data_IF_082069463179
#
_entry.id   IF_082069463179
#
_cell.length_a   1.000
_cell.length_b   1.000
_cell.length_c   1.000
_cell.angle_alpha   90.00
_cell.angle_beta   90.00
_cell.angle_gamma   90.00
#
_symmetry.space_group_name_H-M   'P 1'
#
loop_
_entity.id
_entity.type
_entity.pdbx_description
1 polymer ?
#
# COMPACT_ATOMS: atom_id res chain seq x y z
N UNK A 1 -11.66 -7.37 -20.22
CA UNK A 1 -10.50 -7.16 -18.86
C UNK A 1 -8.84 -8.01 -19.50
N UNK A 2 -8.08 -7.46 -19.48
CA UNK A 2 -6.77 -8.59 -19.96
C UNK A 2 -6.14 -8.95 -18.45
N UNK A 3 -5.67 -9.97 -18.45
CA UNK A 3 -4.86 -10.25 -16.94
C UNK A 3 -4.05 -9.36 -16.45
N UNK A 4 -3.34 -8.16 -16.93
CA UNK A 4 -2.38 -6.92 -16.12
C UNK A 4 -3.56 -6.34 -15.46
N UNK A 5 -4.71 -6.41 -16.25
CA UNK A 5 -5.13 -5.01 -15.48
C UNK A 5 -6.13 -5.86 -14.26
N UNK A 6 -6.02 -7.14 -14.53
CA UNK A 6 -6.30 -8.20 -13.17
C UNK A 6 -5.73 -7.82 -12.03
N UNK A 7 -4.15 -7.80 -11.98
CA UNK A 7 -2.82 -8.03 -11.82
C UNK A 7 -3.03 -6.63 -10.55
N UNK A 8 -2.62 -5.17 -11.25
CA UNK A 8 -3.08 -4.39 -10.91
C UNK A 8 -3.86 -3.91 -10.10
N UNK A 9 -5.18 -4.26 -10.37
CA UNK A 9 -6.19 -3.75 -9.59
C UNK A 9 -5.60 -4.53 -8.12
N UNK A 10 -5.46 -6.18 -7.89
CA UNK A 10 -5.28 -7.12 -7.34
C UNK A 10 -4.17 -6.24 -6.32
N UNK A 11 -3.36 -5.89 -6.88
CA UNK A 11 -2.53 -4.85 -5.64
C UNK A 11 -3.01 -3.94 -5.22
N UNK A 12 -3.55 -3.09 -6.04
CA UNK A 12 -3.87 -1.84 -5.64
C UNK A 12 -4.85 -2.15 -4.49
N UNK A 13 -6.03 -3.02 -4.44
CA UNK A 13 -6.70 -3.75 -3.54
C UNK A 13 -6.26 -4.16 -1.97
N UNK A 14 -4.76 -4.79 -2.20
CA UNK A 14 -4.34 -5.15 -1.74
C UNK A 14 -4.02 -3.94 -0.40
N UNK A 15 -3.07 -3.30 -1.12
CA UNK A 15 -2.64 -1.87 -0.58
C UNK A 15 -3.47 -1.39 0.45
N UNK A 16 -4.63 -0.50 -0.30
CA UNK A 16 -5.66 -0.56 1.01
C UNK A 16 -6.09 -1.21 1.52
N UNK A 17 -6.66 -2.41 1.76
CA UNK A 17 -6.77 -3.49 2.57
C UNK A 17 -6.09 -3.56 3.64
N UNK A 18 -5.17 -3.19 3.93
CA UNK A 18 -3.97 -3.57 4.63
C UNK A 18 -3.30 -2.37 5.13
N UNK A 19 -3.56 -1.23 4.43
CA UNK A 19 -3.23 0.11 5.08
C UNK A 19 -3.29 0.43 6.56
N UNK A 20 -4.52 0.08 6.91
CA UNK A 20 -4.98 0.15 8.52
C UNK A 20 -4.37 -1.04 9.41
N UNK A 21 -3.49 -2.25 9.12
CA UNK A 21 -2.90 -2.70 9.88
C UNK A 21 -1.62 -2.06 9.73
N UNK A 22 -0.85 -1.50 8.93
CA UNK A 22 0.39 -0.89 8.77
C UNK A 22 0.37 0.09 10.10
N UNK A 23 -0.75 1.09 9.89
CA UNK A 23 -0.88 1.88 11.13
C UNK A 23 -1.25 1.71 12.15
N UNK A 24 -1.43 0.48 12.39
CA UNK A 24 -1.64 -0.15 13.70
C UNK A 24 -0.25 -0.62 14.22
N UNK A 25 0.35 -1.35 13.46
CA UNK A 25 1.72 -1.83 13.31
C UNK A 25 2.75 -0.77 13.93
N UNK A 26 2.24 0.36 13.41
CA UNK A 26 3.09 2.15 13.71
C UNK A 26 2.95 2.49 15.31
N UNK A 27 2.02 1.80 15.90
CA UNK A 27 1.65 1.79 17.24
C UNK A 27 2.06 0.32 18.42
N UNK A 28 2.39 -0.30 17.41
CA UNK A 28 2.37 -1.97 18.33
C UNK A 28 4.26 -1.82 18.88
N UNK A 29 4.18 -2.90 20.17
CA UNK A 29 5.35 -2.45 21.03
C UNK A 29 6.14 -3.25 19.85
N UNK A 30 7.82 -3.41 19.98
CA UNK A 30 8.99 -4.00 19.14
C UNK A 30 8.28 -5.78 19.52
N UNK A 31 8.04 -5.96 20.60
CA UNK A 31 8.48 -7.56 20.99
C UNK A 31 7.17 -7.96 21.49
N UNK A 32 6.16 -7.40 20.38
CA UNK A 32 4.60 -8.16 20.18
C UNK A 32 4.58 -8.87 18.67
N UNK A 33 5.58 -8.62 17.70
CA UNK A 33 5.60 -9.01 16.97
C UNK A 33 6.54 -10.46 16.51
N UNK A 34 6.22 -11.80 16.61
CA UNK A 34 6.52 -12.98 16.22
C UNK A 34 6.92 -13.40 14.93
N UNK A 35 8.19 -13.97 14.83
CA UNK A 35 8.79 -14.32 15.75
C UNK A 35 10.17 -13.89 16.23
N UNK A 36 10.53 -13.61 17.34
CA UNK A 36 11.88 -13.66 17.51
C UNK A 36 12.76 -14.93 17.08
N UNK A 37 14.09 -14.47 17.36
CA UNK A 37 14.84 -15.15 15.88
C UNK A 37 15.59 -16.33 16.36
N UNK A 38 16.51 -16.52 18.42
CA UNK A 38 16.73 -17.91 18.53
C UNK A 38 16.37 -18.03 19.70
N UNK A 39 16.56 -19.18 20.43
CA UNK A 39 16.23 -19.30 21.66
C UNK A 39 17.37 -18.52 22.43
N UNK A 40 18.31 -18.22 22.18
CA UNK A 40 18.82 -17.63 23.09
C UNK A 40 18.82 -15.83 22.88
N UNK A 41 18.12 -15.31 21.97
CA UNK A 41 17.75 -13.92 22.01
C UNK A 41 16.30 -13.92 22.68
N UNK A 42 15.47 -14.96 23.03
CA UNK A 42 14.13 -14.89 24.14
C UNK A 42 14.71 -15.13 25.47
N UNK A 43 16.06 -15.16 25.74
CA UNK A 43 16.62 -15.32 27.21
C UNK A 43 17.73 -13.92 27.23
N UNK A 44 18.05 -13.09 26.68
CA UNK A 44 19.05 -11.82 26.99
C UNK A 44 17.79 -10.67 27.81
N UNK A 45 16.56 -10.84 27.03
CA UNK A 45 15.37 -9.61 27.34
C UNK A 45 14.70 -9.67 28.42
N UNK A 46 15.00 -10.65 29.11
CA UNK A 46 13.88 -10.80 30.76
C UNK A 46 15.06 -9.96 31.63
N UNK A 47 16.42 -10.26 31.85
CA UNK A 47 16.96 -9.25 32.96
C UNK A 47 17.41 -8.08 32.47
N UNK A 48 16.88 -7.55 31.80
CA UNK A 48 16.89 -5.76 31.14
C UNK A 48 15.44 -5.31 31.27
N UNK A 49 14.27 -6.27 31.53
CA UNK A 49 12.77 -5.19 31.95
C UNK A 49 12.58 -4.50 33.07
N UNK A 50 12.97 -3.31 32.60
CA UNK A 50 12.05 -2.32 33.16
C UNK A 50 10.63 -2.14 32.74
N UNK A 51 9.51 -2.47 33.86
CA UNK A 51 8.19 -2.53 33.83
C UNK A 51 7.54 -0.66 33.51
N UNK A 52 8.29 -0.24 33.87
CA UNK A 52 8.45 1.79 34.20
C UNK A 52 8.70 2.26 33.12
N UNK A 53 9.61 2.09 31.98
CA UNK A 53 9.95 2.34 30.61
C UNK A 53 9.11 3.09 29.95
N UNK A 54 9.15 4.23 29.66
CA UNK A 54 7.68 3.91 28.79
C UNK A 54 8.46 4.72 27.22
N UNK A 55 9.82 4.59 26.88
CA UNK A 55 9.88 4.97 25.62
C UNK A 55 9.86 3.87 24.85
N UNK A 56 8.79 3.84 23.95
CA UNK A 56 8.51 2.55 22.79
C UNK A 56 9.47 3.35 21.95
N UNK A 57 9.89 2.17 21.80
CA UNK A 57 11.16 2.37 20.02
C UNK A 57 9.39 2.27 19.18
N UNK A 58 9.50 3.46 18.56
CA UNK A 58 8.80 3.52 17.48
C UNK A 58 9.45 2.63 15.64
N UNK A 59 8.66 1.51 15.53
CA UNK A 59 8.97 1.14 14.62
C UNK A 59 9.53 2.00 13.26
N UNK A 60 10.29 2.65 12.77
CA UNK A 60 10.72 3.48 12.08
C UNK A 60 10.33 2.94 10.91
N UNK A 61 11.40 1.52 9.78
CA UNK A 61 10.84 0.74 9.13
C UNK A 61 9.40 0.95 8.68
N UNK A 62 8.33 0.98 9.60
CA UNK A 62 6.96 1.09 9.02
C UNK A 62 6.70 2.51 8.92
N UNK A 63 6.74 3.46 9.65
CA UNK A 63 6.99 4.81 9.26
C UNK A 63 7.03 4.88 7.76
N UNK A 64 8.16 4.91 7.71
CA UNK A 64 9.30 4.80 6.33
C UNK A 64 8.22 4.26 5.25
N UNK A 65 8.24 2.94 5.45
CA UNK A 65 7.26 2.07 4.47
C UNK A 65 5.89 3.29 4.03
N UNK A 66 5.10 3.42 5.58
CA UNK A 66 3.76 4.26 4.91
C UNK A 66 4.28 5.16 4.10
N UNK A 67 5.19 6.46 4.55
CA UNK A 67 5.44 7.24 4.02
C UNK A 67 5.65 7.48 2.41
N UNK A 68 6.90 6.07 2.20
CA UNK A 68 6.91 6.16 0.92
C UNK A 68 6.05 5.98 -0.20
N UNK A 69 5.26 4.65 0.58
CA UNK A 69 4.10 4.31 -0.35
C UNK A 69 2.85 5.40 -0.37
N UNK A 70 2.62 6.08 0.44
CA UNK A 70 1.75 6.83 0.28
C UNK A 70 2.54 8.26 -0.71
N UNK A 71 3.45 8.84 -0.84
CA UNK A 71 3.98 9.61 -1.64
C UNK A 71 4.21 9.04 -2.94
N UNK A 72 4.46 7.68 -3.25
CA UNK A 72 4.40 7.23 -4.43
C UNK A 72 3.38 7.28 -5.07
N UNK A 73 2.24 6.62 -4.40
CA UNK A 73 0.76 6.23 -4.93
C UNK A 73 0.11 7.54 -5.19
N UNK A 74 0.47 8.84 -4.07
CA UNK A 74 -0.38 10.25 -4.47
C UNK A 74 0.52 11.01 -5.67
N UNK A 75 1.58 10.83 -5.63
CA UNK A 75 2.58 11.14 -6.95
C UNK A 75 2.18 10.61 -8.08
N UNK A 76 2.09 9.28 -8.43
CA UNK A 76 1.56 9.06 -9.37
C UNK A 76 -0.36 8.65 -9.71
N UNK A 77 -1.02 9.02 -9.03
CA UNK A 77 -2.24 9.74 -9.16
C UNK A 77 -2.48 11.12 -9.57
N UNK A 78 -1.43 11.75 -9.33
CA UNK A 78 -1.40 12.89 -9.77
C UNK A 78 -0.97 13.18 -11.00
N UNK A 79 -0.10 12.54 -11.33
CA UNK A 79 0.58 12.12 -12.98
C UNK A 79 -0.37 11.55 -13.92
N UNK A 80 -0.90 10.65 -13.37
CA UNK A 80 -2.31 9.90 -14.57
C UNK A 80 -3.38 10.84 -14.49
N UNK A 81 -3.81 11.67 -13.63
CA UNK A 81 -4.75 12.21 -13.20
C UNK A 81 -4.13 13.61 -14.45
N UNK A 82 -3.18 14.11 -14.39
CA UNK A 82 -3.30 15.57 -15.13
C UNK A 82 -2.66 15.16 -16.49
N UNK A 83 -2.69 13.67 -16.88
CA UNK A 83 -2.91 13.40 -18.43
C UNK A 83 -3.99 12.64 -19.00
N UNK A 84 -4.86 12.11 -18.00
CA UNK A 84 -6.25 11.41 -18.11
C UNK A 84 -7.39 11.77 -18.07
N UNK A 85 -7.85 12.77 -16.59
CA UNK A 85 -8.88 13.53 -16.89
C UNK A 85 -8.77 14.66 -17.91
N UNK A 86 -10.01 15.13 -18.19
CA UNK A 86 -10.44 16.37 -19.01
C UNK A 86 -10.66 17.24 -18.18
N UNK A 87 -10.33 18.36 -18.63
CA UNK A 87 -10.40 19.71 -17.77
C UNK A 87 -12.13 19.95 -17.46
N UNK A 88 -11.87 20.32 -16.09
CA UNK A 88 -12.59 20.88 -15.35
C UNK A 88 -13.73 22.00 -16.09
N UNK A 89 -14.98 21.76 -15.99
CA UNK A 89 -15.93 22.41 -16.33
C UNK A 89 -15.70 24.07 -15.72
N UNK A 90 -15.75 24.92 -16.54
CA UNK A 90 -15.32 26.43 -16.17
C UNK A 90 -16.93 26.93 -15.79
N UNK A 91 -17.58 27.17 -14.53
CA UNK A 91 -18.36 28.19 -14.69
C UNK A 91 -18.70 29.44 -15.74
N UNK A 92 -20.09 29.70 -15.95
CA UNK A 92 -19.91 30.42 -16.87
C UNK A 92 -18.86 32.28 -16.40
N UNK A 93 -18.70 32.90 -17.77
CA UNK A 93 -17.70 34.19 -17.51
C UNK A 93 -18.19 34.86 -17.31
N UNK A 94 -18.02 35.76 -15.64
CA UNK A 94 -18.60 36.94 -15.87
C UNK A 94 -19.17 38.05 -16.65
N UNK A 95 -18.57 38.16 -17.84
CA UNK A 95 -18.85 39.08 -18.88
C UNK A 95 -20.01 37.89 -19.85
N UNK A 96 -20.98 37.25 -19.07
CA UNK A 96 -21.60 36.25 -19.97
C UNK A 96 -22.59 36.86 -20.90
N UNK A 97 -23.07 37.71 -20.04
CA UNK A 97 -24.43 38.92 -20.48
C UNK A 97 -24.05 39.43 -21.74
N UNK A 98 -22.86 40.14 -21.63
CA UNK A 98 -22.38 41.10 -22.75
C UNK A 98 -21.92 40.08 -24.32
N UNK A 99 -21.50 38.80 -23.87
CA UNK A 99 -21.28 37.69 -24.72
C UNK A 99 -23.21 37.12 -25.01
N UNK A 100 -24.20 37.66 -25.05
CA UNK A 100 -25.40 37.08 -25.14
C UNK A 100 -25.92 35.95 -24.50
N UNK A 101 -25.16 35.64 -23.74
CA UNK A 101 -25.66 34.45 -23.12
C UNK A 101 -27.23 34.82 -22.42
N UNK A 102 -28.27 33.99 -22.53
CA UNK A 102 -29.07 34.06 -21.51
C UNK A 102 -28.96 33.85 -20.28
N UNK A 103 -30.16 34.22 -18.68
CA UNK A 103 -29.52 33.94 -17.81
C UNK A 103 -29.93 32.55 -17.36
N UNK A 104 -30.37 31.60 -18.24
CA UNK A 104 -30.97 30.14 -18.36
C UNK A 104 -29.71 29.50 -19.02
N UNK A 105 -28.83 30.11 -19.96
CA UNK A 105 -27.73 29.49 -19.97
C UNK A 105 -26.39 29.71 -19.24
N UNK A 106 -26.59 30.75 -18.66
CA UNK A 106 -25.51 30.87 -17.68
C UNK A 106 -25.73 29.77 -16.31
N UNK A 107 -27.02 29.97 -15.70
CA UNK A 107 -27.36 28.58 -14.71
C UNK A 107 -27.12 27.32 -15.45
N UNK A 108 -27.67 26.99 -16.02
CA UNK A 108 -26.89 25.84 -16.99
C UNK A 108 -25.27 25.28 -16.75
N UNK A 109 -24.94 26.32 -17.07
CA UNK A 109 -23.33 26.19 -17.31
C UNK A 109 -22.88 25.88 -16.08
N UNK A 110 -23.29 27.20 -15.17
CA UNK A 110 -22.86 27.15 -13.50
C UNK A 110 -22.86 25.75 -12.46
N UNK A 111 -24.71 24.92 -12.89
CA UNK A 111 -25.00 24.04 -12.34
C UNK A 111 -24.52 22.95 -12.84
N UNK A 112 -23.64 22.80 -14.49
CA UNK A 112 -22.66 21.35 -14.87
C UNK A 112 -21.86 21.99 -14.28
N UNK A 113 -20.74 23.12 -14.18
CA UNK A 113 -19.68 23.06 -13.57
C UNK A 113 -19.66 23.03 -11.74
N UNK A 114 -20.68 23.14 -11.01
CA UNK A 114 -20.76 22.35 -10.18
C UNK A 114 -21.04 21.30 -9.61
N UNK A 115 -21.82 20.73 -10.81
CA UNK A 115 -21.62 18.67 -10.57
C UNK A 115 -20.24 17.84 -10.51
N UNK A 116 -19.40 19.10 -12.03
CA UNK A 116 -18.31 18.65 -12.36
C UNK A 116 -17.21 18.34 -11.06
N UNK A 117 -17.51 19.67 -10.46
CA UNK A 117 -16.59 19.98 -9.44
C UNK A 117 -17.03 18.82 -7.73
N UNK A 118 -18.01 18.27 -7.97
CA UNK A 118 -18.94 17.13 -6.79
C UNK A 118 -18.12 15.84 -7.35
N UNK A 119 -18.01 15.51 -8.49
CA UNK A 119 -17.60 14.13 -9.14
C UNK A 119 -16.78 13.74 -8.06
N UNK A 120 -16.80 12.52 -7.34
CA UNK A 120 -16.09 12.21 -6.48
C UNK A 120 -15.00 11.08 -7.40
N UNK A 121 -15.50 10.72 -8.94
CA UNK A 121 -14.80 9.83 -9.42
C UNK A 121 -13.35 10.73 -9.84
N UNK A 122 -13.09 12.06 -10.06
CA UNK A 122 -12.39 12.89 -10.42
C UNK A 122 -11.00 12.82 -9.12
N UNK A 123 -9.83 12.75 -9.76
CA UNK A 123 -8.81 12.88 -8.75
C UNK A 123 -8.55 14.77 -8.11
N UNK A 124 -8.61 14.60 -6.42
CA UNK A 124 -8.64 15.79 -6.09
C UNK A 124 -7.03 16.41 -6.22
N UNK A 125 -6.93 17.22 -6.81
CA UNK A 125 -5.11 17.91 -7.06
C UNK A 125 -4.78 19.00 -5.42
N UNK A 126 -5.96 19.16 -4.71
CA UNK A 126 -5.91 19.83 -3.15
C UNK A 126 -6.76 18.82 -1.96
N UNK A 127 -6.27 19.12 -0.89
CA UNK A 127 -6.96 18.67 0.28
C UNK A 127 -5.82 17.72 0.43
N UNK A 128 -6.66 16.66 1.45
CA UNK A 128 -6.20 15.33 2.28
C UNK A 128 -5.65 14.23 0.90
N UNK A 129 -4.76 14.22 0.75
CA UNK A 129 -4.25 12.74 -0.18
C UNK A 129 -4.22 11.97 0.49
N UNK A 130 -4.56 10.35 0.34
CA UNK A 130 -3.77 9.62 0.97
C UNK A 130 -3.50 8.56 0.13
N UNK A 131 -2.49 7.38 0.62
CA UNK A 131 -2.39 6.07 -0.63
C UNK A 131 -3.63 5.41 -0.47
N UNK A 132 -4.55 4.97 0.53
CA UNK A 132 -5.56 4.22 0.16
C UNK A 132 -6.37 5.09 -1.06
N UNK A 133 -6.77 6.45 -0.92
CA UNK A 133 -7.68 6.86 -1.52
C UNK A 133 -6.97 6.92 -3.02
N UNK A 134 -5.88 7.62 -3.34
CA UNK A 134 -4.82 7.18 -4.75
C UNK A 134 -4.91 5.71 -5.29
N UNK A 135 -5.03 4.97 -4.33
CA UNK A 135 -4.72 3.54 -4.81
C UNK A 135 -6.63 2.98 -5.19
N UNK A 136 -7.32 3.60 -4.18
CA UNK A 136 -9.01 2.99 -4.83
C UNK A 136 -8.86 4.16 -6.77
N UNK A 137 -8.47 5.16 -6.62
CA UNK A 137 -8.70 6.18 -7.94
C UNK A 137 -8.16 5.53 -8.71
N UNK A 138 -6.75 4.84 -8.62
CA UNK A 138 -5.98 3.94 -9.93
C UNK A 138 -6.79 2.79 -10.36
N UNK A 139 -7.15 1.94 -9.20
CA UNK A 139 -7.78 0.72 -9.50
C UNK A 139 -8.91 1.05 -10.14
N UNK A 140 -9.81 2.14 -9.90
CA UNK A 140 -11.20 2.54 -10.79
C UNK A 140 -10.25 2.49 -12.13
N UNK A 141 -9.47 3.48 -12.61
CA UNK A 141 -8.99 3.89 -13.66
C UNK A 141 -8.73 2.10 -14.89
N UNK A 142 -8.23 1.56 -13.69
CA UNK A 142 -7.65 0.24 -14.79
C UNK A 142 -8.38 -0.83 -14.72
N UNK A 143 -9.58 -0.60 -13.66
CA UNK A 143 -10.84 -1.28 -14.32
C UNK A 143 -11.78 -0.65 -15.12
N UNK A 144 -10.96 0.60 -15.82
CA UNK A 144 -12.07 1.29 -16.98
C UNK A 144 -13.49 1.74 -16.23
N UNK A 145 -13.61 2.22 -15.22
CA UNK A 145 -14.56 2.60 -14.77
C UNK A 145 -15.11 4.44 -15.36
N UNK A 146 -16.49 4.03 -15.71
CA UNK A 146 -16.73 5.75 -16.50
C UNK A 146 -16.93 6.67 -15.72
N UNK A 147 -16.61 8.05 -16.55
CA UNK A 147 -15.67 9.22 -16.08
C UNK A 147 -15.37 10.13 -16.77
N UNK A 148 -15.18 11.45 -16.25
CA UNK A 148 -14.58 12.16 -17.29
C UNK A 148 -13.04 11.98 -17.63
N UNK A 149 -12.40 10.93 -18.16
CA UNK A 149 -11.57 10.48 -18.38
C UNK A 149 -11.40 9.73 -19.57
N UNK A 150 -10.34 9.84 -20.42
CA UNK A 150 -10.00 9.06 -21.71
C UNK A 150 -9.28 7.58 -21.14
N UNK A 151 -9.98 6.57 -22.02
CA UNK A 151 -8.97 5.43 -21.60
C UNK A 151 -7.36 5.87 -21.51
N UNK A 152 -6.95 4.10 -20.57
CA UNK A 152 -5.52 4.77 -20.54
C UNK A 152 -4.82 4.37 -21.38
N UNK A 153 -3.64 4.90 -21.58
CA UNK A 153 -2.54 3.98 -22.76
C UNK A 153 -1.75 2.65 -22.20
N UNK A 154 -1.26 1.34 -22.76
CA UNK A 154 -0.19 0.65 -22.39
C UNK A 154 0.16 0.77 -21.65
N UNK A 155 1.31 2.10 -22.14
CA UNK A 155 2.51 2.60 -20.72
C UNK A 155 1.67 3.41 -20.05
N UNK A 156 0.75 4.11 -19.67
CA UNK A 156 0.45 3.52 -18.75
C UNK A 156 -0.20 3.30 -17.23
N UNK A 157 -1.06 1.30 -18.48
CA UNK A 157 -1.39 0.79 -17.25
C UNK A 157 -0.03 0.22 -17.36
N UNK A 158 1.50 0.11 -17.56
CA UNK A 158 2.02 -0.81 -17.30
C UNK A 158 2.91 0.04 -16.14
N UNK A 159 2.72 1.79 -15.97
CA UNK A 159 3.76 2.62 -15.07
C UNK A 159 2.64 1.96 -13.97
N UNK A 160 1.51 2.14 -13.53
CA UNK A 160 0.85 1.79 -12.60
C UNK A 160 0.82 0.16 -12.01
N UNK A 161 0.84 -0.33 -13.04
CA UNK A 161 0.62 -1.67 -12.72
C UNK A 161 2.36 -2.22 -11.87
N UNK A 162 3.80 -1.46 -12.71
CA UNK A 162 4.86 -1.63 -11.83
C UNK A 162 4.92 -0.58 -10.50
N UNK A 163 4.38 0.22 -10.72
CA UNK A 163 4.15 1.20 -8.91
C UNK A 163 3.16 0.46 -8.27
N UNK A 164 2.26 -0.04 -8.53
CA UNK A 164 1.12 -1.10 -7.48
C UNK A 164 1.99 -1.70 -6.83
N UNK A 165 2.30 -2.77 -7.62
CA UNK A 165 3.50 -4.46 -7.31
C UNK A 165 4.51 -3.44 -6.42
N UNK A 166 5.06 -2.51 -6.95
CA UNK A 166 6.49 -2.13 -5.88
C UNK A 166 5.99 -1.68 -4.66
N UNK A 167 4.52 -1.11 -4.74
CA UNK A 167 4.05 -0.52 -2.99
C UNK A 167 3.49 -2.00 -2.35
N UNK A 168 3.02 -2.94 -2.97
CA UNK A 168 2.14 -3.99 -2.49
C UNK A 168 3.03 -5.29 -1.67
N UNK A 169 4.50 -5.06 -2.21
CA UNK A 169 5.76 -5.26 -2.11
C UNK A 169 6.34 -4.87 -0.26
N UNK A 170 5.82 -3.89 -0.50
CA UNK A 170 6.82 -3.14 0.22
C UNK A 170 5.54 -3.58 1.71
N UNK A 171 4.59 -3.02 1.57
CA UNK A 171 3.28 -3.29 2.17
C UNK A 171 3.36 -4.48 3.38
N UNK A 172 3.75 -6.04 2.13
CA UNK A 172 3.72 -6.98 2.52
C UNK A 172 4.52 -7.67 3.07
N UNK A 173 6.15 -6.79 3.04
CA UNK A 173 6.96 -7.49 3.52
C UNK A 173 7.35 -6.16 5.11
N UNK A 174 6.41 -5.42 5.03
CA UNK A 174 6.50 -4.00 6.56
C UNK A 174 5.95 -4.88 7.15
N UNK A 175 4.52 -5.62 6.94
CA UNK A 175 3.68 -6.24 7.67
C UNK A 175 4.20 -8.32 8.04
N UNK A 176 4.94 -8.45 7.57
CA UNK A 176 5.25 -9.89 7.42
C UNK A 176 4.22 -10.63 7.60
N UNK A 177 4.12 -10.62 5.85
CA UNK A 177 3.17 -11.35 5.49
C UNK A 177 3.38 -11.87 4.33
N UNK A 178 4.89 -12.20 4.27
CA UNK A 178 5.65 -12.77 3.31
C UNK A 178 6.92 -13.56 3.92
N UNK A 179 6.83 -14.82 4.05
CA UNK A 179 7.25 -16.34 4.29
C UNK A 179 8.97 -15.55 4.31
N UNK A 180 9.73 -14.89 5.04
CA UNK A 180 11.22 -14.49 5.06
C UNK A 180 12.09 -16.05 5.40
N UNK A 181 13.50 -16.26 5.02
CA UNK A 181 14.71 -17.60 5.12
C UNK A 181 15.45 -16.45 5.32
N UNK A 182 15.81 -16.73 6.66
CA UNK A 182 17.42 -16.34 7.60
C UNK A 182 18.46 -17.58 7.81
N UNK A 183 19.43 -17.20 7.19
CA UNK A 183 20.34 -18.14 7.65
C UNK A 183 20.64 -18.32 8.68
N UNK A 184 20.46 -19.54 10.02
CA UNK A 184 20.93 -19.96 11.50
C UNK A 184 22.15 -20.07 11.40
N UNK A 185 23.17 -20.50 10.85
CA UNK A 185 24.35 -20.34 11.02
C UNK A 185 24.75 -22.06 11.50
N UNK A 186 23.65 -23.08 12.06
CA UNK A 186 23.73 -24.02 12.05
C UNK A 186 23.94 -24.78 11.39
N UNK A 187 24.35 -25.96 10.86
CA UNK A 187 24.26 -27.21 10.32
C UNK A 187 23.16 -28.05 10.35
N UNK A 188 22.63 -28.43 9.44
CA UNK A 188 21.82 -29.61 8.98
C UNK A 188 22.88 -31.02 9.65
N UNK A 189 22.16 -32.32 9.79
CA UNK A 189 23.08 -34.05 9.88
C UNK A 189 23.64 -33.83 8.36
N UNK A 190 23.41 -33.22 7.03
CA UNK A 190 24.28 -33.45 6.06
C UNK A 190 25.07 -32.71 6.01
N UNK A 191 25.75 -31.42 6.80
CA UNK A 191 26.26 -30.48 6.66
C UNK A 191 26.00 -29.50 5.86
N UNK A 192 24.95 -29.04 5.15
CA UNK A 192 24.16 -27.96 4.62
C UNK A 192 23.89 -27.45 5.84
N UNK A 193 23.74 -25.78 5.93
CA UNK A 193 22.92 -24.99 6.42
C UNK A 193 21.79 -25.10 7.02
N UNK A 194 20.71 -25.21 7.88
CA UNK A 194 19.80 -24.50 8.05
C UNK A 194 19.30 -23.30 8.05
N UNK A 195 18.17 -23.05 7.37
CA UNK A 195 17.56 -21.61 6.99
C UNK A 195 16.44 -21.48 8.09
N UNK A 196 15.85 -20.69 8.82
CA UNK A 196 14.91 -20.39 9.76
C UNK A 196 13.55 -19.41 8.74
N UNK A 197 12.53 -20.20 8.29
CA UNK A 197 11.51 -19.70 7.51
C UNK A 197 10.49 -19.32 8.43
N UNK A 198 9.72 -17.95 8.21
CA UNK A 198 9.30 -17.52 9.43
C UNK A 198 8.65 -16.14 8.46
N UNK A 199 7.45 -15.72 9.26
CA UNK A 199 6.65 -14.20 9.03
C UNK A 199 6.41 -14.15 8.13
N UNK A 200 4.94 -15.23 8.00
CA UNK A 200 3.56 -14.97 7.42
C UNK A 200 2.56 -15.65 8.20
N UNK A 201 2.70 -15.40 9.17
CA UNK A 201 1.42 -15.85 10.36
C UNK A 201 1.36 -17.32 10.48
N UNK A 202 2.19 -18.03 9.84
CA UNK A 202 2.33 -19.60 10.38
C UNK A 202 3.83 -20.00 11.50
N UNK A 203 3.68 -20.74 11.77
CA UNK A 203 4.58 -21.16 12.51
C UNK A 203 6.18 -21.30 11.97
N UNK A 204 6.95 -20.71 12.48
CA UNK A 204 8.25 -20.72 11.69
C UNK A 204 8.46 -22.37 11.65
N UNK A 205 9.58 -22.06 10.86
CA UNK A 205 9.99 -23.54 10.87
C UNK A 205 11.45 -23.83 10.11
N UNK A 206 12.87 -24.46 10.42
CA UNK A 206 13.75 -24.82 10.03
C UNK A 206 13.99 -25.28 8.98
N UNK A 207 14.22 -25.10 7.54
CA UNK A 207 14.64 -26.04 6.85
C UNK A 207 15.72 -26.01 5.99
N UNK A 208 16.38 -27.39 5.69
CA UNK A 208 17.89 -27.79 5.06
C UNK A 208 17.65 -27.28 3.64
N UNK A 209 18.47 -26.24 3.33
CA UNK A 209 19.07 -25.99 2.08
C UNK A 209 19.25 -27.16 0.95
N UNK A 210 19.89 -27.90 1.66
CA UNK A 210 20.42 -29.29 1.02
C UNK A 210 19.42 -30.51 0.64
N UNK A 211 18.97 -30.74 2.14
CA UNK A 211 17.67 -32.29 2.13
C UNK A 211 16.89 -31.98 2.06
N UNK A 212 15.84 -30.55 2.03
CA UNK A 212 14.72 -29.96 2.28
C UNK A 212 14.25 -30.75 3.78
N UNK A 213 14.92 -31.28 4.50
CA UNK A 213 14.43 -31.29 5.82
C UNK A 213 13.94 -30.04 6.64
N UNK A 214 12.74 -30.32 6.75
CA UNK A 214 11.97 -29.62 7.45
C UNK A 214 11.44 -29.65 9.27
N UNK A 215 11.94 -28.80 10.47
CA UNK A 215 11.32 -28.93 11.39
C UNK A 215 10.18 -27.71 11.97
N UNK A 216 8.93 -28.26 11.97
CA UNK A 216 8.35 -26.56 12.40
C UNK A 216 8.41 -26.34 13.74
N UNK A 217 8.56 -25.67 14.22
CA UNK A 217 8.77 -24.57 15.83
C UNK A 217 7.64 -24.74 16.09
N UNK A 218 7.37 -25.54 17.49
CA UNK A 218 5.69 -24.93 18.09
C UNK A 218 6.35 -23.95 18.73
N UNK A 219 4.92 -23.03 18.21
CA UNK A 219 4.95 -21.16 19.32
C UNK A 219 4.14 -21.77 20.28
N UNK A 220 3.93 -22.68 21.34
CA UNK A 220 3.27 -22.93 21.96
C UNK A 220 3.37 -21.79 22.80
N UNK A 221 2.96 -20.72 23.36
CA UNK A 221 2.36 -19.57 24.02
C UNK A 221 3.83 -20.37 25.66
N UNK A 222 4.57 -19.37 25.81
CA UNK A 222 5.58 -19.37 27.21
C UNK A 222 5.97 -17.94 27.34
#
# INVERSE_FOLDING_TARGET
MSASHAIASAHLDLVVRHWADLHQLRTARPHDAWPPASLQAYLRTVDEYDPADRSAPVRLHVIDTIRTVEAVLVALADQIAARVQSSPVSPAPADWAARGWSPADRDRRNALAAADSADLARWPYTGTRTAPQAAVWLAARVRGDVGPFRPLTGAELDEITRTAAGAAERVEHALGIRRRSVGTGRACGCGAELLLEGGDGRPPSLVCRACARSLTLDCAAA
#
